data_IF_714628460271
#
_entry.id   IF_714628460271
#
_cell.length_a   1.000
_cell.length_b   1.000
_cell.length_c   1.000
_cell.angle_alpha   90.00
_cell.angle_beta   90.00
_cell.angle_gamma   90.00
#
_symmetry.space_group_name_H-M   'P 1'
#
loop_
_entity.id
_entity.type
_entity.pdbx_description
1 polymer ?
#
# COMPACT_ATOMS: atom_id res chain seq x y z
N UNK A 1 -85.52 -67.90 116.17
CA UNK A 1 -85.65 -69.08 116.81
C UNK A 1 -84.84 -69.86 117.31
N UNK A 2 -83.75 -69.88 116.85
CA UNK A 2 -82.36 -70.85 116.64
C UNK A 2 -82.04 -71.09 118.14
N UNK A 3 -81.68 -69.67 118.60
CA UNK A 3 -80.85 -69.63 119.97
C UNK A 3 -82.28 -70.10 121.38
N UNK A 4 -83.02 -69.86 121.42
CA UNK A 4 -83.65 -69.93 122.43
C UNK A 4 -83.82 -71.78 122.27
N UNK A 5 -84.23 -72.09 121.18
CA UNK A 5 -84.51 -73.78 120.99
C UNK A 5 -83.38 -74.25 121.45
N UNK A 6 -81.97 -73.84 120.74
CA UNK A 6 -80.28 -74.76 121.07
C UNK A 6 -80.30 -74.46 122.94
N UNK A 7 -80.80 -73.56 123.50
CA UNK A 7 -80.60 -73.43 124.75
C UNK A 7 -81.46 -74.67 125.71
N UNK A 8 -82.87 -74.47 125.34
CA UNK A 8 -83.74 -75.72 126.01
C UNK A 8 -83.33 -77.13 125.34
N UNK A 9 -82.78 -77.39 124.21
CA UNK A 9 -82.04 -78.87 123.98
C UNK A 9 -81.13 -79.00 124.79
N UNK A 10 -79.91 -77.92 125.13
CA UNK A 10 -78.73 -77.89 125.77
C UNK A 10 -79.11 -78.38 127.10
N UNK A 11 -80.49 -77.48 128.00
CA UNK A 11 -80.64 -78.02 128.93
C UNK A 11 -81.30 -79.25 129.11
N UNK A 12 -81.93 -79.75 128.20
CA UNK A 12 -82.23 -81.16 127.75
C UNK A 12 -81.60 -82.50 127.89
N UNK A 13 -80.73 -81.82 127.42
CA UNK A 13 -79.35 -82.79 127.37
C UNK A 13 -78.53 -82.36 128.57
N UNK A 14 -77.98 -81.51 129.01
CA UNK A 14 -78.01 -81.50 130.36
C UNK A 14 -78.51 -82.13 131.39
N UNK A 15 -79.39 -81.94 131.48
CA UNK A 15 -80.59 -82.95 132.05
C UNK A 15 -80.67 -83.98 132.29
N UNK A 16 -80.63 -84.27 131.24
CA UNK A 16 -80.56 -86.07 130.49
C UNK A 16 -79.29 -86.93 130.74
N UNK A 17 -78.22 -85.82 130.86
CA UNK A 17 -76.86 -86.86 131.42
C UNK A 17 -76.54 -86.51 133.03
N UNK A 18 -76.22 -85.70 133.00
CA UNK A 18 -76.88 -85.91 135.21
C UNK A 18 -77.81 -87.07 135.11
N UNK A 19 -79.13 -87.06 134.89
CA UNK A 19 -79.95 -88.22 135.35
C UNK A 19 -79.04 -90.12 134.66
N UNK A 20 -78.49 -89.88 133.83
CA UNK A 20 -78.17 -91.36 133.41
C UNK A 20 -76.71 -91.58 134.49
N UNK A 21 -75.83 -90.02 134.96
CA UNK A 21 -74.64 -90.07 135.40
C UNK A 21 -75.08 -90.23 137.14
N UNK A 22 -76.43 -90.30 137.39
CA UNK A 22 -76.98 -90.66 138.65
C UNK A 22 -77.26 -92.08 138.69
N UNK A 23 -78.02 -92.65 137.75
CA UNK A 23 -78.29 -93.21 137.42
C UNK A 23 -77.27 -95.05 137.61
N UNK A 24 -76.48 -94.48 136.53
CA UNK A 24 -74.59 -95.10 136.56
C UNK A 24 -74.36 -94.90 138.28
N UNK A 25 -73.99 -94.19 139.35
CA UNK A 25 -73.38 -93.83 140.26
C UNK A 25 -74.23 -95.01 141.17
N UNK A 26 -75.64 -94.44 141.17
CA UNK A 26 -76.73 -95.79 141.76
C UNK A 26 -76.39 -97.16 141.81
N UNK A 27 -76.31 -97.55 140.39
CA UNK A 27 -76.06 -98.81 140.01
C UNK A 27 -74.23 -99.47 140.42
N UNK A 28 -73.40 -98.63 140.20
CA UNK A 28 -72.25 -98.77 141.11
C UNK A 28 -72.10 -99.10 142.54
N UNK A 29 -73.02 -98.63 143.04
CA UNK A 29 -73.16 -98.30 144.38
C UNK A 29 -73.29 -99.21 145.22
N UNK A 30 -74.35 -100.20 144.41
CA UNK A 30 -75.64 -101.19 145.28
C UNK A 30 -75.23 -102.37 144.89
N UNK A 31 -74.44 -102.57 143.78
CA UNK A 31 -73.57 -103.93 143.92
C UNK A 31 -72.28 -104.40 143.95
N UNK A 32 -72.00 -105.33 144.95
CA UNK A 32 -69.77 -104.79 145.34
C UNK A 32 -69.30 -106.02 144.31
N UNK A 33 -69.63 -105.45 142.75
CA UNK A 33 -68.71 -106.02 142.04
C UNK A 33 -67.00 -106.10 142.43
N UNK A 34 -66.78 -106.86 142.57
CA UNK A 34 -64.94 -107.25 142.61
C UNK A 34 -64.40 -107.09 141.36
N UNK A 35 -64.70 -105.98 140.63
CA UNK A 35 -64.03 -106.11 140.04
C UNK A 35 -62.45 -105.36 139.99
N UNK A 36 -60.98 -106.57 139.42
CA UNK A 36 -59.99 -106.78 139.44
C UNK A 36 -59.40 -106.77 141.22
N UNK A 37 -60.11 -107.49 142.26
CA UNK A 37 -59.58 -107.23 143.41
C UNK A 37 -59.18 -106.17 144.17
N UNK A 38 -59.75 -105.34 143.92
CA UNK A 38 -59.87 -104.04 144.81
C UNK A 38 -60.51 -103.44 145.99
N UNK A 39 -60.20 -103.12 146.92
CA UNK A 39 -61.38 -102.80 148.11
C UNK A 39 -62.52 -102.47 147.61
N UNK A 40 -63.45 -102.25 148.41
CA UNK A 40 -64.79 -102.05 147.87
C UNK A 40 -65.05 -100.30 147.35
N UNK A 41 -64.32 -99.65 148.22
CA UNK A 41 -64.84 -98.49 147.98
C UNK A 41 -63.78 -97.51 147.40
N UNK A 42 -62.36 -98.03 146.73
CA UNK A 42 -61.27 -97.45 145.32
C UNK A 42 -62.48 -97.37 144.21
N UNK A 43 -62.84 -99.01 144.14
CA UNK A 43 -63.87 -99.41 142.61
C UNK A 43 -64.96 -98.56 142.86
N UNK A 44 -65.50 -98.03 143.59
CA UNK A 44 -66.65 -97.01 143.72
C UNK A 44 -66.04 -95.79 142.96
N UNK A 45 -64.97 -95.27 143.19
CA UNK A 45 -64.19 -94.04 143.06
C UNK A 45 -63.63 -94.14 141.52
N UNK A 46 -63.39 -95.18 141.10
CA UNK A 46 -62.89 -95.67 139.61
C UNK A 46 -63.86 -95.52 138.79
N UNK A 47 -65.08 -96.28 139.11
CA UNK A 47 -66.31 -96.14 138.01
C UNK A 47 -67.03 -94.51 137.99
N UNK A 48 -66.63 -93.89 139.13
CA UNK A 48 -67.49 -92.30 138.87
C UNK A 48 -66.31 -91.39 138.09
N UNK A 49 -65.10 -91.64 138.13
CA UNK A 49 -64.50 -90.81 137.24
C UNK A 49 -64.51 -91.57 136.05
N UNK A 50 -64.42 -92.49 135.64
CA UNK A 50 -64.90 -93.12 134.23
C UNK A 50 -66.08 -92.67 133.73
N UNK A 51 -67.14 -92.56 134.67
CA UNK A 51 -68.33 -92.26 134.32
C UNK A 51 -68.53 -90.45 133.68
N UNK A 52 -67.49 -90.15 134.33
CA UNK A 52 -67.41 -88.46 134.43
C UNK A 52 -66.67 -88.25 133.04
N UNK A 53 -65.43 -88.71 133.34
CA UNK A 53 -64.74 -89.02 131.81
C UNK A 53 -65.74 -89.53 130.36
N UNK A 54 -66.46 -90.52 130.58
CA UNK A 54 -67.19 -90.63 129.64
C UNK A 54 -68.72 -90.09 129.43
N UNK A 55 -69.03 -88.93 130.51
CA UNK A 55 -70.17 -87.72 130.21
C UNK A 55 -68.99 -87.31 129.36
N UNK A 56 -68.16 -86.51 129.78
CA UNK A 56 -67.27 -85.40 129.12
C UNK A 56 -66.98 -85.73 127.85
N UNK A 57 -66.71 -86.96 127.44
CA UNK A 57 -66.65 -87.56 126.26
C UNK A 57 -67.83 -87.34 124.99
N UNK A 58 -68.67 -87.74 125.70
CA UNK A 58 -70.06 -88.27 125.40
C UNK A 58 -70.65 -86.65 124.94
N UNK A 59 -70.51 -85.47 125.78
CA UNK A 59 -70.81 -84.35 125.97
C UNK A 59 -69.64 -83.59 124.60
N UNK A 60 -68.46 -83.77 124.63
CA UNK A 60 -67.52 -83.18 123.66
C UNK A 60 -67.92 -83.92 122.39
N UNK A 61 -68.38 -84.98 122.24
CA UNK A 61 -68.88 -85.67 120.78
C UNK A 61 -69.77 -85.09 120.43
N UNK A 62 -71.10 -85.33 121.21
CA UNK A 62 -72.30 -84.25 121.28
C UNK A 62 -72.05 -82.89 120.68
N UNK A 63 -71.34 -81.54 121.29
CA UNK A 63 -70.83 -80.82 120.71
C UNK A 63 -70.32 -81.20 119.53
N UNK A 64 -69.41 -81.73 119.21
CA UNK A 64 -68.93 -81.95 117.82
C UNK A 64 -69.89 -82.54 116.74
N UNK A 65 -71.17 -83.33 117.21
CA UNK A 65 -72.27 -83.55 116.53
C UNK A 65 -72.84 -82.85 116.32
N UNK A 66 -73.26 -81.91 117.00
CA UNK A 66 -74.58 -80.87 117.57
C UNK A 66 -74.09 -79.20 116.48
N UNK A 67 -72.66 -78.95 116.34
CA UNK A 67 -71.84 -77.62 116.14
C UNK A 67 -71.00 -78.51 114.82
N UNK A 68 -71.36 -78.99 114.18
CA UNK A 68 -71.32 -79.72 112.54
C UNK A 68 -71.27 -78.18 112.02
N UNK A 69 -72.33 -77.32 111.95
CA UNK A 69 -72.02 -76.25 111.23
C UNK A 69 -71.26 -75.39 111.93
N UNK A 70 -70.65 -74.97 112.95
CA UNK A 70 -69.45 -73.83 112.99
C UNK A 70 -68.21 -74.64 112.81
N UNK A 71 -67.99 -75.69 112.93
CA UNK A 71 -66.78 -76.52 112.03
C UNK A 71 -66.56 -76.45 110.55
N UNK A 72 -67.74 -76.33 110.08
CA UNK A 72 -67.80 -76.36 108.71
C UNK A 72 -67.86 -75.02 108.21
N UNK A 73 -68.50 -73.69 108.70
CA UNK A 73 -68.25 -72.20 108.92
C UNK A 73 -66.68 -72.11 109.17
N UNK A 74 -65.72 -72.67 109.58
CA UNK A 74 -64.24 -71.98 109.93
C UNK A 74 -63.80 -72.55 109.01
N UNK A 75 -64.49 -74.19 108.18
CA UNK A 75 -63.34 -74.20 107.17
C UNK A 75 -63.62 -73.78 106.17
N UNK A 76 -65.00 -73.09 105.71
CA UNK A 76 -65.25 -72.39 104.37
C UNK A 76 -64.78 -71.02 104.89
N UNK A 77 -64.62 -70.79 105.84
CA UNK A 77 -64.33 -69.18 106.20
C UNK A 77 -62.45 -68.83 105.73
N UNK A 78 -62.16 -70.40 105.97
CA UNK A 78 -60.47 -70.43 105.25
C UNK A 78 -60.16 -70.24 104.08
N UNK A 79 -61.55 -71.60 103.35
CA UNK A 79 -61.66 -71.57 102.08
C UNK A 79 -61.62 -70.64 101.36
N UNK A 80 -62.74 -69.50 101.87
CA UNK A 80 -62.82 -68.09 101.12
C UNK A 80 -61.98 -67.07 101.45
N UNK A 81 -60.98 -67.39 102.62
CA UNK A 81 -59.95 -66.70 103.06
C UNK A 81 -58.66 -66.92 101.68
N UNK A 82 -58.15 -68.35 101.52
CA UNK A 82 -57.32 -68.68 100.72
C UNK A 82 -57.58 -67.91 99.16
N UNK A 83 -58.86 -68.13 98.50
CA UNK A 83 -59.47 -68.24 97.33
C UNK A 83 -59.76 -66.30 97.43
N UNK A 84 -60.23 -65.60 98.25
CA UNK A 84 -59.61 -64.18 98.20
C UNK A 84 -58.25 -63.69 97.89
N UNK A 85 -57.40 -63.94 98.80
CA UNK A 85 -55.84 -64.09 98.67
C UNK A 85 -55.15 -64.14 97.83
N UNK A 86 -55.53 -65.31 96.72
CA UNK A 86 -55.68 -65.65 94.91
C UNK A 86 -55.96 -64.46 94.51
N UNK A 87 -56.97 -64.58 95.06
CA UNK A 87 -58.16 -63.38 93.49
C UNK A 87 -57.44 -62.16 93.48
N UNK A 88 -57.01 -61.43 94.81
CA UNK A 88 -56.28 -60.53 95.34
C UNK A 88 -54.82 -60.39 94.52
N UNK A 89 -54.10 -61.46 94.24
CA UNK A 89 -53.16 -61.39 93.51
C UNK A 89 -53.52 -61.60 92.44
N UNK A 90 -54.09 -61.74 92.03
CA UNK A 90 -54.44 -62.46 90.52
C UNK A 90 -54.32 -61.21 89.79
N UNK A 91 -55.74 -60.18 90.95
CA UNK A 91 -55.91 -58.80 90.28
C UNK A 91 -54.77 -57.82 90.59
N UNK A 92 -53.79 -58.21 91.34
CA UNK A 92 -52.61 -57.47 91.24
C UNK A 92 -51.81 -57.45 90.08
N UNK A 93 -51.67 -58.49 90.20
CA UNK A 93 -51.27 -59.15 88.53
C UNK A 93 -51.32 -58.55 87.13
N UNK A 94 -52.33 -58.07 86.95
CA UNK A 94 -53.57 -58.05 86.04
C UNK A 94 -53.09 -56.47 85.77
N UNK A 95 -53.43 -55.74 86.91
CA UNK A 95 -52.80 -54.54 87.68
C UNK A 95 -51.85 -53.82 86.73
N UNK A 96 -50.58 -54.71 87.29
CA UNK A 96 -49.63 -54.47 86.90
C UNK A 96 -49.00 -54.92 85.22
N UNK A 97 -49.81 -56.07 84.78
CA UNK A 97 -49.68 -56.11 83.27
C UNK A 97 -50.46 -55.37 82.55
N UNK A 98 -51.87 -54.87 82.97
CA UNK A 98 -52.73 -53.51 82.21
C UNK A 98 -51.45 -52.53 82.03
N UNK A 99 -50.81 -52.14 83.52
CA UNK A 99 -50.02 -50.62 83.71
C UNK A 99 -49.03 -50.91 82.89
N UNK A 100 -48.12 -51.99 81.97
CA UNK A 100 -46.74 -52.49 81.37
C UNK A 100 -47.94 -52.19 79.89
N UNK A 101 -49.26 -52.32 79.19
CA UNK A 101 -49.38 -52.83 78.35
C UNK A 101 -49.85 -50.76 77.84
N UNK A 102 -50.23 -50.49 79.21
CA UNK A 102 -50.49 -48.98 78.93
C UNK A 102 -49.27 -48.00 78.57
N UNK A 103 -48.67 -48.16 79.35
CA UNK A 103 -46.75 -47.83 79.53
C UNK A 103 -46.64 -48.06 77.98
N UNK A 104 -46.80 -49.20 77.09
CA UNK A 104 -46.04 -49.63 76.32
C UNK A 104 -46.86 -49.10 74.79
N UNK A 105 -48.24 -48.69 75.40
CA UNK A 105 -49.14 -48.30 74.07
C UNK A 105 -48.66 -46.53 74.23
N UNK A 106 -48.20 -46.10 75.64
CA UNK A 106 -48.11 -44.57 75.49
C UNK A 106 -46.43 -44.31 75.04
N UNK A 107 -45.99 -45.50 74.51
CA UNK A 107 -43.85 -45.28 74.18
C UNK A 107 -44.46 -45.46 72.54
N UNK A 108 -44.87 -46.12 72.16
CA UNK A 108 -45.82 -46.54 70.80
C UNK A 108 -45.80 -45.36 69.88
N UNK A 109 -47.21 -44.57 70.61
CA UNK A 109 -47.93 -44.31 70.15
C UNK A 109 -46.43 -41.94 70.11
N UNK A 110 -45.95 -42.05 70.78
CA UNK A 110 -44.90 -41.56 71.25
C UNK A 110 -44.22 -42.14 70.35
N UNK A 111 -43.45 -42.63 69.47
CA UNK A 111 -43.11 -43.13 68.47
C UNK A 111 -43.32 -42.95 67.12
N UNK A 112 -44.59 -43.14 67.13
CA UNK A 112 -46.00 -43.00 65.95
C UNK A 112 -45.48 -41.46 65.50
N UNK A 113 -45.92 -40.69 66.54
CA UNK A 113 -45.99 -38.96 66.95
C UNK A 113 -44.38 -38.80 65.87
N UNK A 114 -43.43 -38.85 66.65
CA UNK A 114 -42.21 -38.64 66.05
C UNK A 114 -41.67 -39.08 64.78
N UNK A 115 -42.15 -40.31 64.71
CA UNK A 115 -42.48 -40.92 62.97
C UNK A 115 -43.06 -39.98 61.92
N UNK A 116 -44.05 -39.70 62.32
CA UNK A 116 -44.83 -38.85 61.55
C UNK A 116 -44.66 -37.45 61.14
N UNK A 117 -43.64 -36.70 62.81
CA UNK A 117 -42.90 -35.19 62.34
C UNK A 117 -42.14 -35.69 60.88
N UNK A 118 -41.19 -36.74 61.54
CA UNK A 118 -40.06 -36.84 60.28
C UNK A 118 -40.36 -36.98 59.34
N UNK A 119 -41.55 -37.89 58.60
CA UNK A 119 -42.10 -37.92 57.17
C UNK A 119 -42.38 -36.81 56.57
N UNK A 120 -42.94 -35.85 57.71
CA UNK A 120 -43.96 -34.36 57.26
C UNK A 120 -42.72 -33.53 56.99
N UNK A 121 -41.32 -33.78 57.71
CA UNK A 121 -39.88 -32.95 57.36
C UNK A 121 -39.31 -33.51 56.27
N UNK A 122 -39.07 -35.05 55.63
CA UNK A 122 -38.89 -35.40 54.40
C UNK A 122 -39.72 -34.98 53.45
N UNK A 123 -40.67 -34.73 53.45
CA UNK A 123 -42.12 -34.78 52.47
C UNK A 123 -41.85 -33.04 52.12
N UNK A 124 -41.45 -32.29 53.19
CA UNK A 124 -41.40 -31.00 52.85
C UNK A 124 -39.71 -30.61 52.20
N UNK A 125 -38.88 -31.49 52.35
CA UNK A 125 -37.39 -31.33 51.99
C UNK A 125 -37.60 -31.98 50.39
N UNK A 126 -38.03 -32.55 50.06
CA UNK A 126 -38.66 -33.56 48.68
C UNK A 126 -39.42 -32.47 48.33
N UNK A 127 -40.01 -31.83 48.62
CA UNK A 127 -41.13 -30.44 47.78
C UNK A 127 -39.82 -29.71 47.56
N UNK A 128 -39.16 -29.15 48.31
CA UNK A 128 -38.09 -27.97 48.32
C UNK A 128 -37.12 -28.49 47.40
N UNK A 129 -36.36 -29.59 47.36
CA UNK A 129 -35.49 -30.43 46.18
C UNK A 129 -36.00 -30.42 44.94
N UNK A 130 -37.54 -30.64 44.33
CA UNK A 130 -37.83 -30.88 43.58
C UNK A 130 -38.36 -29.28 42.71
N UNK A 131 -38.44 -28.22 44.32
CA UNK A 131 -38.69 -27.08 43.51
C UNK A 131 -37.15 -26.75 43.05
N UNK A 132 -36.10 -26.89 43.74
CA UNK A 132 -34.61 -26.47 43.26
C UNK A 132 -34.14 -26.91 42.30
N UNK A 133 -34.37 -28.66 41.61
CA UNK A 133 -34.24 -29.12 40.73
C UNK A 133 -35.25 -28.90 39.45
N UNK A 134 -36.38 -28.43 39.43
CA UNK A 134 -37.11 -27.58 38.33
C UNK A 134 -36.11 -25.89 37.88
N UNK A 135 -36.19 -25.03 38.98
CA UNK A 135 -35.48 -24.35 38.59
C UNK A 135 -33.89 -24.29 37.85
N UNK A 136 -33.16 -25.56 38.66
CA UNK A 136 -32.42 -25.52 37.95
C UNK A 136 -32.55 -26.24 36.32
N UNK A 137 -33.27 -26.93 36.16
CA UNK A 137 -33.47 -27.75 34.75
C UNK A 137 -33.89 -26.33 33.98
N UNK A 138 -34.35 -25.26 34.60
CA UNK A 138 -35.01 -23.96 33.74
C UNK A 138 -34.05 -23.19 33.56
N UNK A 139 -32.92 -22.87 34.46
CA UNK A 139 -31.53 -22.20 34.28
C UNK A 139 -30.51 -23.01 33.21
N UNK A 140 -31.02 -24.40 33.18
CA UNK A 140 -30.07 -25.19 32.26
C UNK A 140 -30.53 -24.92 30.73
N UNK A 141 -31.72 -24.72 30.61
CA UNK A 141 -32.51 -25.20 29.22
C UNK A 141 -32.14 -23.36 29.07
N UNK A 142 -32.29 -22.35 29.66
CA UNK A 142 -32.13 -20.77 29.50
C UNK A 142 -30.57 -20.87 29.39
N UNK A 143 -29.18 -21.68 30.04
CA UNK A 143 -27.70 -21.26 29.26
C UNK A 143 -27.49 -22.21 28.38
N UNK A 144 -27.98 -23.26 27.65
CA UNK A 144 -27.81 -23.88 26.78
C UNK A 144 -28.69 -22.98 25.33
N UNK A 145 -29.21 -22.16 25.44
CA UNK A 145 -30.36 -21.74 24.47
C UNK A 145 -29.45 -19.98 24.23
N UNK A 146 -28.82 -19.77 25.26
CA UNK A 146 -27.73 -18.61 25.26
C UNK A 146 -26.59 -19.06 24.44
N UNK A 147 -25.57 -19.71 25.30
CA UNK A 147 -24.72 -20.86 24.47
C UNK A 147 -24.85 -20.81 23.34
N UNK A 148 -26.09 -21.57 22.73
CA UNK A 148 -26.13 -21.47 21.35
C UNK A 148 -26.05 -20.29 20.48
N UNK A 149 -27.07 -19.04 21.09
CA UNK A 149 -27.40 -17.87 20.57
C UNK A 149 -25.46 -17.33 20.19
N UNK A 150 -24.96 -17.12 21.59
CA UNK A 150 -23.84 -16.85 21.24
C UNK A 150 -22.68 -17.49 20.97
N UNK A 151 -22.94 -19.27 20.20
CA UNK A 151 -22.65 -20.02 19.27
C UNK A 151 -22.57 -19.60 18.02
N UNK A 152 -24.32 -19.03 17.45
CA UNK A 152 -24.10 -18.02 16.10
C UNK A 152 -23.65 -17.26 15.62
N UNK A 153 -23.81 -15.82 16.86
CA UNK A 153 -23.30 -14.73 16.94
C UNK A 153 -21.62 -14.93 16.69
N UNK A 154 -21.08 -15.75 17.15
CA UNK A 154 -19.24 -16.26 17.12
C UNK A 154 -19.28 -16.41 15.68
N UNK A 155 -19.94 -17.42 14.97
CA UNK A 155 -20.28 -17.71 13.50
C UNK A 155 -20.50 -16.56 12.48
N UNK A 156 -21.23 -16.14 13.09
CA UNK A 156 -21.53 -14.67 12.03
C UNK A 156 -20.41 -13.55 12.34
N UNK A 157 -20.11 -13.31 13.30
CA UNK A 157 -18.46 -12.74 13.06
C UNK A 157 -17.52 -13.11 12.72
N UNK A 158 -17.00 -14.79 12.85
CA UNK A 158 -16.16 -15.39 11.95
C UNK A 158 -16.38 -15.10 10.78
N UNK A 159 -17.70 -15.10 9.75
CA UNK A 159 -17.77 -14.60 8.71
C UNK A 159 -17.41 -13.32 8.20
N UNK A 160 -18.00 -12.85 8.93
CA UNK A 160 -17.68 -10.97 8.47
C UNK A 160 -16.30 -10.92 8.98
N UNK A 161 -15.48 -11.56 9.70
CA UNK A 161 -14.05 -11.38 9.42
C UNK A 161 -13.17 -11.57 8.08
N UNK A 162 -14.02 -12.63 7.98
CA UNK A 162 -13.35 -13.11 6.51
C UNK A 162 -13.18 -12.52 5.31
N UNK A 163 -14.98 -12.00 5.35
CA UNK A 163 -14.74 -11.03 4.19
C UNK A 163 -14.22 -10.19 4.45
N UNK A 164 -14.14 -9.51 5.40
CA UNK A 164 -13.32 -8.24 5.82
C UNK A 164 -11.22 -8.39 5.39
N UNK A 165 -11.15 -9.72 5.71
CA UNK A 165 -9.94 -9.97 5.63
C UNK A 165 -9.58 -10.18 3.95
N UNK A 166 -10.51 -10.45 3.25
CA UNK A 166 -10.70 -10.68 1.78
C UNK A 166 -10.50 -9.12 1.10
N UNK A 167 -11.36 -8.53 1.67
CA UNK A 167 -11.51 -6.71 1.42
C UNK A 167 -10.35 -6.01 1.24
N UNK A 168 -9.87 -6.43 2.58
CA UNK A 168 -8.46 -5.79 2.61
C UNK A 168 -7.31 -6.16 1.83
N UNK A 169 -7.11 -7.63 1.21
CA UNK A 169 -6.52 -8.17 0.82
C UNK A 169 -6.73 -7.66 -0.92
N UNK A 170 -7.92 -7.58 -1.50
CA UNK A 170 -8.34 -7.05 -2.98
C UNK A 170 -7.74 -5.26 -2.74
N UNK A 171 -7.70 -4.86 -1.39
CA UNK A 171 -7.79 -3.21 -1.63
C UNK A 171 -6.00 -3.25 -1.42
N UNK A 172 -5.76 -3.57 -1.03
CA UNK A 172 -3.69 -3.70 -0.91
C UNK A 172 -2.96 -4.05 -2.02
N UNK A 173 -4.21 -4.91 -2.70
CA UNK A 173 -3.57 -5.60 -4.20
C UNK A 173 -3.59 -4.08 -4.92
N UNK A 174 -4.76 -3.48 -5.25
CA UNK A 174 -5.08 -2.50 -6.30
C UNK A 174 -4.46 -1.11 -5.45
N UNK A 175 -3.96 -0.74 -4.39
CA UNK A 175 -2.93 -0.01 -3.81
C UNK A 175 -2.02 -0.41 -4.54
N UNK A 176 -1.42 -1.58 -4.38
CA UNK A 176 -0.13 -1.81 -4.60
C UNK A 176 -0.14 -1.48 -6.26
N UNK A 177 -1.12 -1.89 -7.22
CA UNK A 177 -0.94 -1.52 -8.76
C UNK A 177 -0.93 -0.40 -8.62
N UNK A 178 -1.74 0.77 -8.21
CA UNK A 178 -1.54 2.53 -8.63
C UNK A 178 -0.48 2.97 -7.98
N UNK A 179 0.01 2.60 -6.57
CA UNK A 179 1.46 2.76 -6.50
C UNK A 179 2.48 3.21 -7.48
N UNK A 180 2.50 1.27 -8.20
CA UNK A 180 2.90 0.94 -9.52
C UNK A 180 2.84 2.31 -10.63
N UNK A 181 1.51 2.16 -10.96
CA UNK A 181 1.40 3.07 -11.90
C UNK A 181 1.83 4.00 -12.00
N UNK A 182 1.65 4.71 -10.59
CA UNK A 182 2.01 5.98 -10.43
C UNK A 182 3.86 6.53 -10.29
N UNK A 183 4.22 4.91 -9.94
CA UNK A 183 5.71 5.12 -10.63
C UNK A 183 6.45 5.37 -11.92
N UNK A 184 6.07 4.65 -12.56
CA UNK A 184 5.67 4.74 -14.19
C UNK A 184 5.62 6.09 -14.70
N UNK A 185 4.17 6.64 -14.91
CA UNK A 185 3.68 7.92 -14.82
C UNK A 185 4.89 8.84 -14.35
N UNK A 186 5.21 8.95 -13.11
CA UNK A 186 6.54 9.48 -12.66
C UNK A 186 8.07 9.54 -13.45
N UNK A 187 7.99 8.59 -14.19
CA UNK A 187 9.49 8.37 -14.51
C UNK A 187 8.97 8.92 -16.40
N UNK A 188 8.15 8.93 -16.97
CA UNK A 188 7.60 9.35 -17.80
C UNK A 188 7.96 10.72 -17.88
N UNK A 189 7.26 11.28 -16.58
CA UNK A 189 7.05 12.81 -17.00
C UNK A 189 8.72 13.22 -16.60
N UNK A 190 9.55 12.37 -15.54
CA UNK A 190 10.66 12.90 -15.54
C UNK A 190 11.75 12.78 -17.18
N UNK A 191 11.14 11.84 -17.95
CA UNK A 191 11.57 11.94 -19.08
C UNK A 191 11.11 12.60 -19.68
N UNK A 192 10.13 13.16 -19.92
CA UNK A 192 9.32 14.56 -20.94
C UNK A 192 9.85 15.44 -19.83
N UNK A 193 10.83 15.75 -19.19
CA UNK A 193 10.89 16.93 -18.94
C UNK A 193 12.01 16.96 -19.14
N UNK A 194 13.18 16.39 -19.04
CA UNK A 194 14.66 16.41 -19.40
C UNK A 194 14.49 16.34 -21.14
N UNK A 195 13.46 16.03 -22.05
CA UNK A 195 13.54 16.02 -23.40
C UNK A 195 12.81 17.43 -23.29
N UNK A 196 12.17 17.96 -23.09
CA UNK A 196 11.38 19.27 -22.96
C UNK A 196 12.80 20.63 -22.79
N UNK A 197 13.68 20.62 -21.42
CA UNK A 197 14.73 20.55 -21.68
C UNK A 197 15.77 21.06 -22.48
N UNK A 198 15.89 19.88 -22.85
CA UNK A 198 16.91 19.47 -24.49
C UNK A 198 16.78 19.99 -25.57
N UNK A 199 15.52 20.02 -25.97
CA UNK A 199 14.53 20.60 -27.10
C UNK A 199 14.53 22.32 -26.61
N UNK A 200 14.29 22.63 -25.65
CA UNK A 200 14.40 24.08 -25.56
C UNK A 200 15.44 24.89 -25.79
N UNK A 201 17.00 23.41 -25.33
CA UNK A 201 18.52 24.10 -25.52
C UNK A 201 18.41 24.32 -27.09
N UNK A 202 18.32 23.30 -27.57
CA UNK A 202 18.08 22.96 -29.14
C UNK A 202 17.80 23.97 -30.06
N UNK A 203 16.15 24.98 -29.22
CA UNK A 203 15.92 25.81 -30.25
C UNK A 203 16.79 27.14 -29.63
N UNK A 204 17.10 27.25 -28.51
CA UNK A 204 17.52 28.47 -28.74
C UNK A 204 19.10 28.73 -28.81
N UNK A 205 20.00 26.89 -29.89
CA UNK A 205 20.84 27.51 -30.05
C UNK A 205 20.39 27.37 -31.39
N UNK A 206 19.51 27.06 -32.05
CA UNK A 206 19.22 27.13 -33.76
C UNK A 206 18.54 28.57 -33.50
N UNK A 207 17.89 29.16 -32.72
CA UNK A 207 17.75 30.55 -32.95
C UNK A 207 18.95 31.36 -33.12
N UNK A 208 19.96 31.50 -31.71
CA UNK A 208 21.58 31.92 -32.19
C UNK A 208 21.99 31.95 -33.76
N UNK A 209 21.87 30.57 -34.41
CA UNK A 209 22.26 29.65 -35.46
C UNK A 209 21.47 30.80 -36.47
N UNK A 210 20.62 30.74 -36.35
CA UNK A 210 19.37 32.17 -37.31
C UNK A 210 20.14 33.60 -37.28
N UNK A 211 20.48 33.54 -36.06
CA UNK A 211 20.69 35.39 -36.05
C UNK A 211 21.85 35.71 -36.66
N UNK A 212 23.24 34.52 -36.62
CA UNK A 212 24.06 34.45 -37.15
C UNK A 212 24.13 34.36 -38.93
N UNK A 213 23.74 33.53 -39.18
CA UNK A 213 23.37 33.51 -40.63
C UNK A 213 22.44 34.99 -41.18
N UNK A 214 21.45 35.70 -40.64
CA UNK A 214 21.04 37.15 -41.05
C UNK A 214 21.83 38.02 -40.84
N UNK A 215 23.06 38.17 -39.76
CA UNK A 215 24.20 38.96 -39.94
C UNK A 215 25.08 38.53 -40.74
N UNK A 216 25.40 37.08 -41.15
CA UNK A 216 26.16 37.23 -42.32
C UNK A 216 25.66 37.42 -44.06
N UNK A 217 24.65 36.64 -44.06
CA UNK A 217 23.40 37.39 -45.39
C UNK A 217 23.62 38.77 -45.29
N UNK A 218 23.27 39.66 -44.33
CA UNK A 218 23.41 41.21 -44.67
C UNK A 218 24.72 41.04 -45.16
N UNK A 219 25.80 41.28 -44.45
CA UNK A 219 27.37 41.68 -44.72
C UNK A 219 27.45 41.21 -46.00
N UNK A 220 27.46 40.21 -46.20
CA UNK A 220 27.37 39.34 -47.84
C UNK A 220 26.47 40.13 -48.77
N UNK A 221 25.34 41.01 -48.31
CA UNK A 221 24.16 41.54 -49.13
C UNK A 221 24.90 43.29 -49.62
N UNK A 222 25.57 43.15 -48.36
CA UNK A 222 26.73 44.88 -48.56
C UNK A 222 27.59 44.72 -49.20
N UNK A 223 28.28 43.52 -49.06
CA UNK A 223 29.93 43.27 -49.83
C UNK A 223 29.21 43.34 -51.55
N UNK A 224 27.68 42.56 -51.51
CA UNK A 224 27.25 42.34 -53.38
C UNK A 224 27.36 43.79 -53.61
N UNK A 225 26.62 44.73 -53.19
CA UNK A 225 26.04 45.77 -53.26
C UNK A 225 28.00 46.67 -53.93
N UNK A 226 28.55 46.80 -52.72
CA UNK A 226 29.63 47.60 -53.34
C UNK A 226 30.39 47.04 -54.20
N UNK A 227 30.30 45.22 -54.47
CA UNK A 227 30.92 44.81 -55.88
C UNK A 227 30.01 44.95 -56.88
N UNK A 228 28.72 45.02 -57.15
CA UNK A 228 28.24 45.92 -58.08
C UNK A 228 28.68 47.58 -58.31
N UNK A 229 28.86 48.25 -57.40
CA UNK A 229 29.04 49.79 -57.74
C UNK A 229 30.46 50.04 -58.29
N UNK A 230 31.36 48.74 -57.41
CA UNK A 230 32.68 48.91 -58.37
C UNK A 230 32.80 48.10 -60.01
N UNK A 231 31.88 47.27 -60.25
CA UNK A 231 31.69 46.74 -61.73
C UNK A 231 31.31 48.09 -62.32
N UNK A 232 29.89 48.81 -61.72
CA UNK A 232 29.90 50.00 -62.40
C UNK A 232 30.88 51.15 -62.68
N UNK A 233 31.37 51.21 -61.51
CA UNK A 233 32.82 52.00 -61.59
C UNK A 233 33.46 51.83 -62.88
N UNK A 234 34.55 50.54 -62.68
CA UNK A 234 34.98 49.80 -63.65
C UNK A 234 34.20 49.83 -65.35
N UNK A 235 32.97 49.61 -65.45
CA UNK A 235 32.67 49.88 -66.64
C UNK A 235 32.56 51.32 -67.40
N UNK A 236 32.25 52.41 -66.61
CA UNK A 236 32.25 53.65 -66.85
C UNK A 236 33.63 54.07 -66.85
N UNK A 237 34.61 53.60 -66.09
CA UNK A 237 36.78 53.66 -66.65
C UNK A 237 36.38 53.04 -68.21
N UNK A 238 36.03 51.64 -68.39
CA UNK A 238 36.43 51.20 -69.33
C UNK A 238 35.77 51.68 -70.46
N UNK A 239 34.49 52.30 -70.25
CA UNK A 239 33.48 53.05 -71.29
C UNK A 239 34.72 54.91 -71.52
N UNK A 240 34.62 55.30 -70.59
CA UNK A 240 35.74 56.61 -70.89
C UNK A 240 37.26 55.96 -71.47
N UNK A 241 37.61 55.05 -71.18
CA UNK A 241 38.94 54.59 -72.14
C UNK A 241 38.43 54.16 -73.75
N UNK A 242 37.43 53.70 -73.68
CA UNK A 242 37.19 52.75 -75.25
C UNK A 242 37.24 54.25 -75.68
N UNK A 243 36.19 55.64 -75.28
CA UNK A 243 35.82 56.62 -76.00
C UNK A 243 37.11 57.28 -76.30
N UNK A 244 38.34 57.26 -75.26
CA UNK A 244 39.78 57.84 -75.63
C UNK A 244 40.52 57.10 -76.24
N UNK A 245 40.24 55.89 -76.69
CA UNK A 245 40.90 55.03 -77.48
C UNK A 245 40.29 55.41 -79.35
N UNK A 246 39.27 55.42 -79.37
CA UNK A 246 38.46 55.77 -80.26
C UNK A 246 38.83 57.78 -80.56
N UNK A 247 39.01 58.47 -79.99
CA UNK A 247 39.50 59.65 -80.36
C UNK A 247 40.77 59.85 -80.66
N UNK A 248 41.45 58.73 -79.91
CA UNK A 248 43.03 58.56 -80.35
C UNK A 248 43.02 58.09 -81.72
N UNK A 249 42.36 56.91 -82.28
CA UNK A 249 42.19 56.43 -83.35
C UNK A 249 41.97 56.96 -84.62
N UNK A 250 40.98 58.34 -84.33
CA UNK A 250 40.28 58.98 -84.87
C UNK A 250 41.43 60.14 -84.82
N UNK A 251 42.18 60.57 -84.12
CA UNK A 251 42.73 61.76 -84.14
C UNK A 251 44.70 61.36 -85.04
N UNK A 252 44.64 59.96 -84.80
CA UNK A 252 46.02 59.01 -85.25
C UNK A 252 45.58 59.03 -86.66
N UNK A 253 44.16 58.46 -87.51
CA UNK A 253 43.89 58.47 -88.75
C UNK A 253 43.60 60.00 -89.30
N UNK A 254 43.29 61.11 -88.55
CA UNK A 254 43.38 62.96 -89.44
C UNK A 254 45.07 62.97 -89.55
N UNK A 255 46.27 62.59 -88.47
CA UNK A 255 47.44 62.67 -88.43
C UNK A 255 48.36 62.14 -89.90
N UNK A 256 47.25 60.58 -90.00
CA UNK A 256 47.88 59.80 -91.23
C UNK A 256 47.69 60.48 -92.47
N UNK A 257 46.22 60.99 -92.34
CA UNK A 257 45.73 61.81 -93.70
C UNK A 257 46.46 63.35 -93.81
N UNK A 258 47.19 63.47 -92.74
CA UNK A 258 47.73 64.91 -92.51
C UNK A 258 49.20 64.34 -93.37
N UNK A 259 49.81 63.63 -92.91
CA UNK A 259 50.93 62.87 -93.69
C UNK A 259 50.62 62.56 -94.84
N UNK A 260 49.81 61.70 -95.21
CA UNK A 260 49.47 61.29 -96.76
C UNK A 260 49.34 63.13 -97.59
N UNK A 261 48.95 64.08 -97.17
CA UNK A 261 48.69 65.27 -97.83
C UNK A 261 50.29 65.65 -97.97
N UNK A 262 51.18 65.56 -96.61
CA UNK A 262 52.13 66.37 -96.61
C UNK A 262 53.12 65.41 -97.51
N UNK A 263 53.42 64.30 -97.82
CA UNK A 263 53.84 63.43 -98.62
C UNK A 263 53.28 63.26 -100.12
N UNK A 264 52.34 63.81 -100.45
CA UNK A 264 51.65 64.64 -101.62
C UNK A 264 52.11 65.81 -102.24
N UNK A 265 52.05 66.82 -101.26
CA UNK A 265 52.75 68.07 -101.17
C UNK A 265 54.53 67.83 -101.51
N UNK A 266 55.07 67.34 -100.84
CA UNK A 266 56.31 66.67 -100.94
C UNK A 266 56.38 66.51 -102.24
N UNK A 267 55.46 65.34 -102.91
CA UNK A 267 55.48 64.74 -104.12
C UNK A 267 55.56 65.75 -105.08
N UNK A 268 54.51 66.59 -104.80
CA UNK A 268 53.89 67.76 -105.96
C UNK A 268 55.42 68.65 -106.28
N UNK A 269 56.11 69.06 -104.91
CA UNK A 269 57.12 69.93 -104.79
C UNK A 269 58.51 69.39 -105.71
N UNK A 270 58.77 67.89 -104.79
CA UNK A 270 59.71 67.10 -106.41
C UNK A 270 59.33 66.82 -107.67
N UNK A 271 57.73 67.27 -108.18
CA UNK A 271 57.72 67.16 -109.60
C UNK A 271 58.00 68.55 -109.81
N UNK A 272 57.52 69.51 -108.88
CA UNK A 272 57.79 71.18 -109.85
C UNK A 272 59.25 71.40 -109.53
N UNK A 273 60.04 70.46 -108.79
CA UNK A 273 61.61 70.67 -109.03
C UNK A 273 62.37 70.30 -110.13
N UNK A 274 61.36 68.99 -110.45
CA UNK A 274 61.77 68.35 -111.61
C UNK A 274 61.55 69.10 -113.14
N UNK A 275 60.25 70.04 -113.32
CA UNK A 275 59.97 70.94 -113.93
C UNK A 275 60.90 72.08 -113.70
N UNK A 276 61.27 72.42 -113.16
CA UNK A 276 62.60 73.66 -113.24
C UNK A 276 63.41 73.19 -113.51
N UNK A 277 64.14 72.01 -112.92
CA UNK A 277 65.31 71.37 -114.32
C UNK A 277 65.41 71.17 -115.52
N UNK A 278 64.13 70.81 -116.00
CA UNK A 278 63.56 70.53 -117.43
C UNK A 278 63.87 72.04 -118.01
N UNK A 279 63.37 73.07 -117.59
CA UNK A 279 63.39 74.55 -118.02
C UNK A 279 65.18 75.31 -118.36
N UNK A 280 65.67 74.63 -116.83
CA UNK A 280 66.84 75.33 -117.67
C UNK A 280 68.02 74.94 -118.27
N UNK A 281 67.37 72.85 -118.77
CA UNK A 281 68.12 72.31 -119.73
C UNK A 281 67.52 72.96 -121.10
N UNK A 282 66.13 73.47 -121.43
CA UNK A 282 65.98 74.19 -122.85
C UNK A 282 66.44 75.52 -122.98
N UNK A 283 66.95 76.23 -121.99
CA UNK A 283 67.69 77.83 -121.93
C UNK A 283 69.17 77.74 -122.55
N UNK A 284 69.55 76.02 -122.12
CA UNK A 284 70.83 75.89 -122.12
C UNK A 284 70.94 75.20 -124.02
N UNK A 285 69.84 74.79 -124.45
CA UNK A 285 70.29 74.65 -125.57
C UNK A 285 69.84 75.62 -126.75
N UNK A 286 69.76 76.31 -126.53
CA UNK A 286 68.94 77.43 -126.91
C UNK A 286 70.12 79.17 -127.42
N UNK A 287 71.00 78.46 -126.17
CA UNK A 287 72.22 79.49 -126.31
C UNK A 287 73.91 78.68 -127.46
N UNK A 288 73.20 77.47 -127.76
CA UNK A 288 74.57 76.99 -128.11
C UNK A 288 74.56 76.83 -129.90
N UNK A 289 73.27 76.63 -130.30
CA UNK A 289 73.16 76.83 -132.37
C UNK A 289 73.07 78.45 -132.51
N UNK A 290 73.80 79.67 -131.78
CA UNK A 290 73.84 80.80 -132.84
C UNK A 290 75.28 81.08 -132.68
N UNK A 291 76.22 80.93 -132.07
CA UNK A 291 77.42 81.22 -131.85
C UNK A 291 78.82 80.69 -131.90
N UNK A 292 78.48 79.67 -133.21
CA UNK A 292 79.82 78.76 -133.87
C UNK A 292 79.74 78.66 -135.56
N UNK A 293 81.04 79.65 -135.38
CA UNK A 293 81.35 79.64 -137.18
C UNK A 293 82.03 81.04 -137.54
N UNK A 294 83.06 81.65 -136.90
CA UNK A 294 84.47 82.04 -137.96
C UNK A 294 84.98 83.16 -137.36
N UNK A 295 86.21 82.76 -136.42
CA UNK A 295 87.40 83.61 -136.24
C UNK A 295 88.44 82.40 -136.14
N UNK A 296 89.53 83.04 -136.58
CA UNK A 296 90.42 82.50 -137.04
C UNK A 296 91.85 83.33 -137.25
N UNK A 297 93.06 82.72 -136.03
CA UNK A 297 94.66 83.02 -135.62
C UNK A 297 95.24 84.11 -135.71
N UNK A 298 96.20 83.55 -135.03
CA UNK A 298 97.25 84.39 -135.51
C UNK A 298 98.98 84.41 -135.67
N UNK A 299 99.84 85.33 -136.55
CA UNK A 299 100.65 85.03 -136.93
C UNK A 299 101.92 85.90 -136.09
N UNK A 300 103.09 85.24 -135.90
CA UNK A 300 104.06 86.08 -134.96
C UNK A 300 104.90 86.20 -136.56
N UNK A 301 105.60 87.49 -136.26
CA UNK A 301 106.68 88.18 -136.60
C UNK A 301 107.99 87.84 -136.38
N UNK A 302 109.49 87.53 -137.36
CA UNK A 302 110.91 87.75 -137.29
C UNK A 302 111.03 88.68 -137.17
N UNK A 303 112.08 89.84 -136.70
CA UNK A 303 112.93 91.20 -136.31
C UNK A 303 113.34 90.92 -138.17
N UNK A 304 113.36 92.61 -138.23
CA UNK A 304 113.33 93.11 -139.79
C UNK A 304 112.44 93.54 -140.75
N UNK A 305 111.27 93.44 -140.62
CA UNK A 305 110.51 94.18 -141.57
C UNK A 305 109.31 95.34 -141.59
N UNK A 306 109.45 96.45 -141.67
CA UNK A 306 108.39 97.15 -141.16
C UNK A 306 106.92 97.33 -141.62
N UNK A 307 106.25 97.86 -140.95
CA UNK A 307 104.82 98.18 -140.45
C UNK A 307 103.73 98.15 -142.03
N UNK A 308 103.97 98.50 -143.01
CA UNK A 308 104.00 98.12 -144.62
C UNK A 308 103.30 96.59 -145.14
N UNK A 309 104.60 95.84 -144.86
CA UNK A 309 103.77 94.56 -144.96
C UNK A 309 103.02 93.40 -144.67
N UNK A 310 103.02 94.02 -143.48
CA UNK A 310 101.71 93.65 -142.45
C UNK A 310 100.04 93.87 -143.04
N UNK A 311 99.99 95.09 -143.84
CA UNK A 311 99.02 95.66 -144.36
C UNK A 311 98.51 94.77 -145.16
N UNK A 312 99.59 94.30 -146.64
CA UNK A 312 99.33 93.75 -147.64
C UNK A 312 99.25 92.31 -147.83
N UNK A 313 99.33 91.68 -146.66
CA UNK A 313 99.39 90.52 -145.93
C UNK A 313 98.02 89.96 -145.53
N UNK A 314 97.43 91.08 -144.78
CA UNK A 314 96.61 90.92 -144.43
C UNK A 314 95.36 91.52 -145.14
N UNK A 315 95.40 92.17 -146.24
CA UNK A 315 94.67 92.64 -147.45
C UNK A 315 94.52 91.25 -147.92
N UNK A 316 95.92 90.89 -148.90
CA UNK A 316 95.33 89.71 -149.36
C UNK A 316 94.66 88.05 -148.49
N UNK A 317 94.98 88.01 -146.94
CA UNK A 317 93.63 86.69 -146.62
C UNK A 317 92.82 87.44 -146.50
N UNK A 318 92.45 88.47 -146.30
CA UNK A 318 90.63 89.15 -146.60
C UNK A 318 90.36 89.02 -147.85
N UNK A 319 90.58 88.86 -149.03
CA UNK A 319 90.40 89.01 -150.53
C UNK A 319 89.98 87.27 -150.19
N UNK A 320 91.41 86.40 -150.30
CA UNK A 320 90.91 85.41 -150.14
C UNK A 320 90.14 84.68 -149.41
N UNK A 321 89.28 85.24 -148.35
CA UNK A 321 88.10 84.52 -147.50
C UNK A 321 86.74 85.71 -147.75
N UNK A 322 86.73 86.38 -149.06
CA UNK A 322 85.82 87.54 -148.84
C UNK A 322 85.33 88.44 -148.25
N UNK A 323 85.76 88.82 -147.59
CA UNK A 323 85.89 89.96 -146.94
C UNK A 323 86.06 91.39 -147.40
N UNK A 324 85.41 92.73 -146.98
CA UNK A 324 85.36 94.00 -148.42
C UNK A 324 86.97 94.57 -147.62
N UNK A 325 86.99 94.00 -146.66
CA UNK A 325 88.34 95.68 -146.31
C UNK A 325 88.86 94.74 -144.71
N UNK A 326 89.99 95.40 -144.52
CA UNK A 326 90.65 95.44 -143.10
C UNK A 326 90.51 96.44 -142.02
N UNK A 327 90.23 96.78 -140.91
CA UNK A 327 90.49 98.18 -140.38
C UNK A 327 90.86 97.55 -138.97
N UNK A 328 92.27 97.99 -139.19
CA UNK A 328 93.38 97.62 -137.96
C UNK A 328 93.36 98.61 -136.37
N UNK A 329 92.42 97.92 -135.29
CA UNK A 329 92.82 98.35 -134.47
C UNK A 329 93.80 99.25 -133.57
N UNK A 330 94.55 100.34 -133.34
CA UNK A 330 95.13 100.75 -132.50
C UNK A 330 95.32 100.10 -131.17
N UNK A 331 97.09 99.69 -130.82
CA UNK A 331 98.31 99.52 -129.57
C UNK A 331 97.59 100.74 -128.74
N UNK A 332 98.93 99.94 -127.41
CA UNK A 332 98.88 99.05 -126.93
C UNK A 332 99.61 99.24 -125.73
N UNK A 333 100.08 98.34 -124.81
CA UNK A 333 101.03 98.17 -123.66
C UNK A 333 101.55 96.52 -123.56
N UNK A 334 102.30 96.95 -124.73
CA UNK A 334 102.92 94.84 -124.56
C UNK A 334 103.02 94.72 -126.18
N UNK A 335 103.99 93.66 -126.57
CA UNK A 335 104.44 93.57 -127.94
C UNK A 335 103.31 92.64 -128.75
N UNK A 336 102.71 93.48 -129.53
CA UNK A 336 102.16 93.70 -130.90
C UNK A 336 101.47 92.35 -131.31
N UNK A 337 99.57 92.17 -131.17
CA UNK A 337 98.56 91.97 -132.05
C UNK A 337 97.91 92.52 -131.93
N UNK A 338 97.27 93.14 -132.74
CA UNK A 338 96.08 93.73 -133.09
C UNK A 338 94.94 92.92 -133.65
N UNK A 339 93.47 92.51 -133.18
CA UNK A 339 92.67 91.98 -133.51
C UNK A 339 91.42 92.31 -133.43
N UNK A 340 90.82 93.30 -134.37
CA UNK A 340 90.21 93.08 -135.09
C UNK A 340 88.32 92.34 -135.54
N UNK A 341 87.84 93.05 -134.80
CA UNK A 341 86.06 92.82 -135.02
C UNK A 341 86.04 92.90 -136.56
N UNK A 342 84.86 91.92 -137.09
CA UNK A 342 84.55 91.89 -138.45
C UNK A 342 82.99 91.54 -137.77
N UNK A 343 82.23 92.32 -138.56
CA UNK A 343 80.91 92.52 -138.25
C UNK A 343 79.70 91.46 -138.98
#
# INVERSE_FOLDING_TARGET
MTFWALLILILLLAALVAYLGDRVAKWAGKRHYRLFGLRPRQTATLVAVLAGVGIALFSYLGFLLVFREAREVILEAQAIRAERDQLRRERQVLLEAKAAMEAEASRTLAELNVLREERKDLSRALEQANQVRKRLEEEAKALASQVQALGRERATLEAERQVLARLLAERNQELAWKTAELAEKSEELKALEKRLATLQEAVKRAEAERARFAEERKRLQEDVLRALSRLEETRRERQVLAQEVEALKASLARAREELLKTEERVRNLLVQAEVLQGERGQLAQSLVRLSQGLYLGEVRLGAEEGREALERVAERRALLQGFRGVELLDAPQGPGLAVLEGV
#
